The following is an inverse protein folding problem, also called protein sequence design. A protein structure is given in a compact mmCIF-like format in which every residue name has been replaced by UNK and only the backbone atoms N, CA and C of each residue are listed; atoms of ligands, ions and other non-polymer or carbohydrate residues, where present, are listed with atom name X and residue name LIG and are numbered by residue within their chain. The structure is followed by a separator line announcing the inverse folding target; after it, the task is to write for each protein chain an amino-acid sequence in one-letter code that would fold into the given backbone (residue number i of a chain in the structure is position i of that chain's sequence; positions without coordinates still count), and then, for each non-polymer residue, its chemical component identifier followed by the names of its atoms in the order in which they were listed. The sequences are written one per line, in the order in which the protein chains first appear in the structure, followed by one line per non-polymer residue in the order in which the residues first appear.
data_IF_376257340529
#
_entry.id   IF_376257340529
#
_cell.length_a   1.000
_cell.length_b   1.000
_cell.length_c   1.000
_cell.angle_alpha   90.00
_cell.angle_beta   90.00
_cell.angle_gamma   90.00
#
_symmetry.space_group_name_H-M   'P 1'
#
loop_
_entity.id
_entity.type
_entity.pdbx_description
1 polymer ?
#
# COMPACT_ATOMS: atom_id res chain seq x y z
N UNK A 1 27.79 -35.18 12.89
CA UNK A 1 26.94 -34.51 12.32
C UNK A 1 26.39 -33.59 13.12
N UNK A 2 26.11 -31.86 13.02
CA UNK A 2 25.11 -31.43 13.65
C UNK A 2 24.18 -30.70 12.98
N UNK A 3 23.19 -30.38 13.57
CA UNK A 3 22.07 -29.74 13.23
C UNK A 3 21.57 -27.98 13.40
N UNK A 4 21.14 -27.36 12.55
CA UNK A 4 20.56 -26.22 12.54
C UNK A 4 19.19 -25.88 12.49
N UNK A 5 18.29 -25.55 13.48
CA UNK A 5 16.86 -25.62 13.20
C UNK A 5 16.83 -24.50 13.18
N UNK A 6 15.98 -23.57 11.93
CA UNK A 6 15.29 -22.40 12.29
C UNK A 6 13.61 -22.46 12.07
N UNK A 7 13.26 -21.69 13.27
CA UNK A 7 11.65 -21.33 14.01
C UNK A 7 10.67 -20.16 13.41
N UNK A 8 9.88 -19.76 13.61
CA UNK A 8 9.20 -18.78 14.07
C UNK A 8 8.57 -18.86 16.14
N UNK A 9 7.71 -17.63 16.54
CA UNK A 9 7.72 -18.00 17.59
C UNK A 9 6.35 -18.24 17.46
N UNK A 10 6.09 -19.32 18.66
CA UNK A 10 4.94 -20.16 18.32
C UNK A 10 5.29 -21.61 17.84
N UNK A 11 6.17 -21.52 17.01
CA UNK A 11 5.75 -23.10 16.63
C UNK A 11 6.66 -24.17 17.00
N UNK A 12 7.15 -24.24 18.42
CA UNK A 12 7.98 -25.05 19.31
C UNK A 12 7.51 -26.46 19.40
N UNK A 13 6.37 -26.68 19.16
CA UNK A 13 5.86 -27.77 19.03
C UNK A 13 5.82 -28.84 17.70
N UNK A 14 6.07 -27.73 16.95
CA UNK A 14 6.32 -28.31 15.09
C UNK A 14 8.11 -28.22 15.31
N UNK A 15 8.66 -27.40 15.99
CA UNK A 15 10.00 -28.03 16.06
C UNK A 15 10.33 -29.83 16.83
N UNK A 16 9.39 -29.66 18.20
CA UNK A 16 9.22 -31.05 18.55
C UNK A 16 8.66 -32.39 17.87
N UNK A 17 8.14 -32.08 16.80
CA UNK A 17 7.71 -33.06 15.87
C UNK A 17 8.74 -33.09 14.75
N UNK A 18 9.36 -32.24 14.35
CA UNK A 18 10.85 -32.32 13.44
C UNK A 18 11.60 -33.02 14.33
N UNK A 19 12.31 -33.16 15.54
CA UNK A 19 12.83 -33.51 16.46
C UNK A 19 12.60 -35.32 16.59
N UNK A 20 11.43 -35.45 16.26
CA UNK A 20 11.19 -36.69 16.05
C UNK A 20 11.39 -37.66 15.35
N UNK A 21 11.00 -37.03 13.89
CA UNK A 21 11.23 -37.44 12.51
C UNK A 21 12.37 -37.71 12.15
N UNK A 22 13.28 -36.54 12.98
CA UNK A 22 14.80 -36.76 12.34
C UNK A 22 15.44 -38.07 13.25
N UNK A 23 14.72 -38.16 14.87
CA UNK A 23 15.46 -39.36 15.33
C UNK A 23 14.95 -40.53 14.59
N UNK A 24 13.68 -40.66 13.88
CA UNK A 24 13.20 -42.00 13.55
C UNK A 24 13.66 -42.26 11.79
N UNK A 25 14.60 -41.17 11.29
CA UNK A 25 15.01 -41.36 10.25
C UNK A 25 16.77 -41.81 10.60
N UNK A 26 17.09 -42.47 11.95
CA UNK A 26 18.67 -42.65 12.27
C UNK A 26 19.16 -41.36 12.35
N UNK A 27 18.77 -39.78 12.15
CA UNK A 27 20.13 -39.05 12.41
C UNK A 27 20.11 -38.93 13.79
N UNK A 28 20.61 -39.78 14.02
CA UNK A 28 20.82 -39.97 16.28
C UNK A 28 22.29 -39.26 16.94
N UNK A 29 22.54 -38.67 17.79
CA UNK A 29 23.56 -38.00 18.26
C UNK A 29 24.21 -36.96 17.13
N UNK A 30 23.47 -35.91 16.65
CA UNK A 30 23.47 -35.36 16.32
C UNK A 30 23.10 -34.02 17.62
N UNK A 31 23.85 -33.04 18.01
CA UNK A 31 23.90 -31.73 18.34
C UNK A 31 23.14 -30.54 17.65
N UNK A 32 22.05 -30.62 17.86
CA UNK A 32 21.03 -29.66 17.40
C UNK A 32 21.05 -28.00 18.55
N UNK A 33 20.76 -27.25 17.46
CA UNK A 33 20.57 -25.85 17.64
C UNK A 33 19.72 -25.25 17.42
N UNK A 34 18.94 -24.38 18.08
CA UNK A 34 17.35 -23.53 17.90
C UNK A 34 17.56 -22.26 17.84
N UNK A 35 17.57 -21.78 16.66
CA UNK A 35 17.41 -20.05 15.93
C UNK A 35 16.33 -19.81 15.49
N UNK A 36 16.20 -18.38 15.92
CA UNK A 36 15.35 -17.84 15.15
C UNK A 36 15.20 -17.13 13.53
N UNK A 37 14.73 -17.42 12.51
CA UNK A 37 15.50 -16.65 11.11
C UNK A 37 14.48 -15.23 10.97
N UNK A 38 13.78 -15.13 11.87
CA UNK A 38 12.66 -13.92 11.88
C UNK A 38 13.81 -12.35 12.01
N UNK A 39 14.69 -12.69 13.06
CA UNK A 39 15.49 -11.72 13.57
C UNK A 39 16.67 -11.15 12.64
N UNK A 40 16.96 -9.95 13.57
CA UNK A 40 18.23 -9.19 12.65
C UNK A 40 19.40 -10.61 12.76
N UNK A 41 19.61 -11.32 13.58
CA UNK A 41 20.92 -11.74 14.02
C UNK A 41 20.62 -13.45 13.10
N UNK A 42 19.65 -13.49 12.37
CA UNK A 42 19.65 -14.79 11.87
C UNK A 42 20.32 -14.98 10.92
N UNK A 43 20.80 -14.20 10.51
CA UNK A 43 22.26 -14.07 8.72
C UNK A 43 23.45 -14.66 9.73
N UNK A 44 23.76 -13.78 10.64
CA UNK A 44 25.26 -14.43 11.81
C UNK A 44 24.60 -16.12 12.26
N UNK A 45 23.52 -15.98 12.78
CA UNK A 45 23.38 -17.24 13.27
C UNK A 45 23.59 -18.46 11.85
N UNK A 46 23.40 -18.12 10.96
CA UNK A 46 23.74 -19.16 9.94
C UNK A 46 24.82 -19.23 9.00
N UNK A 47 25.66 -17.95 9.20
CA UNK A 47 26.72 -18.16 8.90
C UNK A 47 27.84 -19.00 9.79
N UNK A 48 27.39 -18.42 11.64
CA UNK A 48 28.03 -19.39 11.82
C UNK A 48 27.64 -20.40 12.31
N UNK A 49 26.83 -21.38 11.53
CA UNK A 49 26.46 -22.74 11.50
C UNK A 49 27.41 -22.84 10.12
N UNK A 50 26.83 -22.55 9.12
CA UNK A 50 27.90 -22.78 7.72
C UNK A 50 29.38 -23.29 8.19
N UNK A 51 30.28 -22.26 8.48
CA UNK A 51 31.65 -22.23 8.99
C UNK A 51 32.05 -23.26 10.01
N UNK A 52 31.06 -24.14 10.70
CA UNK A 52 31.26 -25.20 10.99
C UNK A 52 31.14 -26.95 10.48
N UNK A 53 31.63 -26.36 9.44
CA UNK A 53 31.98 -27.75 8.08
C UNK A 53 30.75 -29.19 8.21
N UNK A 54 29.54 -29.31 9.13
CA UNK A 54 28.88 -30.84 9.14
C UNK A 54 27.33 -30.44 9.86
N UNK A 55 26.99 -29.20 9.34
CA UNK A 55 25.76 -28.67 9.72
C UNK A 55 24.60 -29.39 8.66
N UNK A 56 23.00 -29.88 8.91
CA UNK A 56 22.84 -29.62 8.09
C UNK A 56 21.54 -28.16 8.70
N UNK A 57 21.02 -27.16 7.28
CA UNK A 57 20.20 -26.51 7.89
C UNK A 57 18.32 -26.77 7.61
N UNK A 58 17.57 -26.45 8.77
CA UNK A 58 16.41 -26.38 8.40
C UNK A 58 15.72 -24.70 8.54
N UNK A 59 14.92 -24.57 8.13
CA UNK A 59 14.18 -23.50 8.01
C UNK A 59 12.52 -23.92 7.93
N UNK A 60 11.98 -23.59 8.78
CA UNK A 60 10.45 -23.27 9.08
C UNK A 60 9.94 -22.15 9.29
N UNK A 61 9.07 -21.68 8.14
CA UNK A 61 8.02 -20.36 8.49
C UNK A 61 6.46 -20.64 9.37
N UNK A 62 6.16 -19.64 9.30
CA UNK A 62 4.64 -19.79 10.44
C UNK A 62 3.69 -20.14 9.88
N UNK A 63 2.48 -20.16 10.63
CA UNK A 63 1.09 -19.93 10.17
C UNK A 63 0.31 -18.78 10.53
N UNK A 64 -0.84 -18.72 10.05
CA UNK A 64 -1.58 -17.81 10.20
C UNK A 64 -3.17 -18.65 9.55
N UNK A 65 -4.03 -18.97 9.81
CA UNK A 65 -5.08 -18.67 11.05
C UNK A 65 -5.81 -19.64 11.71
N UNK A 66 -5.42 -19.33 13.20
CA UNK A 66 -6.21 -21.07 14.44
C UNK A 66 -7.41 -21.62 13.89
N UNK A 67 -7.82 -20.96 12.98
CA UNK A 67 -9.65 -21.64 12.40
C UNK A 67 -9.56 -22.94 11.51
N UNK A 68 -8.81 -23.65 10.57
CA UNK A 68 -9.03 -24.51 10.01
C UNK A 68 -8.97 -26.11 10.42
N UNK A 69 -8.13 -26.03 11.40
CA UNK A 69 -8.58 -27.85 12.27
C UNK A 69 -8.25 -28.65 11.36
N UNK A 70 -7.44 -28.79 10.49
CA UNK A 70 -6.89 -29.69 9.79
C UNK A 70 -5.20 -30.41 10.41
N UNK A 71 -5.04 -31.49 11.16
CA UNK A 71 -3.79 -31.74 11.81
C UNK A 71 -2.99 -32.70 11.29
N UNK A 72 -3.11 -32.81 9.72
CA UNK A 72 -2.46 -34.07 8.80
C UNK A 72 -1.08 -33.25 8.16
N UNK A 73 -0.45 -32.78 9.13
CA UNK A 73 0.75 -32.00 9.04
C UNK A 73 2.09 -32.45 9.89
N UNK A 74 2.69 -32.83 9.19
CA UNK A 74 3.95 -33.52 10.07
C UNK A 74 4.81 -34.33 8.83
N UNK A 75 5.96 -33.39 8.39
CA UNK A 75 6.98 -33.75 7.46
C UNK A 75 8.43 -33.37 7.75
N UNK A 76 9.45 -33.59 7.56
CA UNK A 76 10.59 -33.57 7.79
C UNK A 76 11.75 -32.94 6.86
N UNK A 77 12.83 -32.34 7.06
CA UNK A 77 13.75 -32.43 6.20
C UNK A 77 15.25 -33.02 6.10
N UNK A 78 15.68 -33.63 4.70
CA UNK A 78 17.04 -33.78 4.86
C UNK A 78 18.28 -33.13 3.61
N UNK A 79 19.12 -32.74 3.99
CA UNK A 79 20.29 -32.24 3.08
C UNK A 79 21.53 -32.85 3.24
N UNK A 80 22.23 -33.67 2.44
CA UNK A 80 23.60 -34.45 2.75
C UNK A 80 24.37 -33.39 1.97
N UNK A 81 25.90 -33.11 2.52
CA UNK A 81 27.14 -32.63 2.11
C UNK A 81 28.07 -33.95 1.32
N UNK A 82 28.70 -33.58 0.33
CA UNK A 82 29.24 -34.47 -0.33
C UNK A 82 30.22 -33.95 -0.81
N UNK A 83 32.05 -33.54 -0.97
CA UNK A 83 32.82 -33.24 -1.25
C UNK A 83 32.71 -31.81 -1.99
N UNK A 84 33.11 -30.84 -1.35
CA UNK A 84 33.31 -29.49 -1.98
C UNK A 84 32.98 -29.31 -3.59
N UNK A 85 31.89 -28.69 -3.78
CA UNK A 85 31.41 -27.46 -4.55
C UNK A 85 30.28 -27.12 -4.91
N UNK A 86 29.03 -27.62 -4.35
CA UNK A 86 27.81 -26.86 -4.31
C UNK A 86 27.13 -26.98 -3.14
N UNK A 87 26.13 -26.11 -3.00
CA UNK A 87 25.46 -25.58 -1.86
C UNK A 87 23.87 -25.98 -2.51
N UNK A 88 23.13 -26.45 -2.06
CA UNK A 88 21.60 -26.63 -2.45
C UNK A 88 20.75 -26.45 -1.25
N UNK A 89 19.89 -25.25 -1.26
CA UNK A 89 19.04 -24.86 0.37
C UNK A 89 17.50 -24.85 -0.31
N UNK A 90 16.95 -25.49 0.02
CA UNK A 90 15.46 -25.60 0.40
C UNK A 90 14.54 -24.80 1.24
N UNK A 91 13.66 -24.37 0.65
CA UNK A 91 12.44 -24.04 1.92
C UNK A 91 11.11 -25.52 1.24
N UNK A 92 10.29 -25.46 2.16
CA UNK A 92 8.87 -26.27 1.90
C UNK A 92 7.42 -25.60 2.51
N UNK A 93 6.84 -25.21 1.49
CA UNK A 93 5.53 -24.84 1.68
C UNK A 93 4.35 -24.91 1.29
N UNK A 94 3.00 -25.48 1.63
CA UNK A 94 2.28 -26.00 1.49
C UNK A 94 2.44 -27.44 0.59
N UNK A 95 3.38 -27.91 1.40
CA UNK A 95 3.34 -29.57 0.80
C UNK A 95 4.15 -29.56 -0.61
N UNK A 96 4.84 -28.41 -1.23
CA UNK A 96 5.85 -28.29 -2.03
C UNK A 96 6.78 -27.67 -2.13
N UNK A 97 8.09 -28.33 -2.50
CA UNK A 97 9.59 -28.29 -2.55
C UNK A 97 10.00 -26.65 -3.41
N UNK A 98 9.64 -25.78 -2.09
CA UNK A 98 9.88 -24.42 -2.79
C UNK A 98 11.66 -24.00 -2.54
N UNK A 99 12.43 -23.81 -3.07
CA UNK A 99 13.73 -23.50 -2.96
C UNK A 99 13.24 -21.72 -3.41
N UNK A 100 13.77 -20.77 -2.44
CA UNK A 100 12.67 -19.40 -2.32
C UNK A 100 14.12 -18.86 -3.41
N UNK A 101 13.65 -18.38 -4.41
CA UNK A 101 14.34 -18.42 -6.07
C UNK A 101 16.16 -17.53 -5.61
N UNK A 102 15.70 -16.83 -4.26
CA UNK A 102 16.99 -16.08 -3.86
C UNK A 102 17.96 -16.97 -3.35
N UNK A 103 17.98 -18.19 -3.02
CA UNK A 103 18.61 -19.10 -1.78
C UNK A 103 19.69 -20.11 -3.53
N UNK A 104 18.90 -19.79 -4.42
CA UNK A 104 19.96 -20.17 -6.06
C UNK A 104 21.14 -18.76 -6.10
N UNK A 105 20.95 -17.91 -6.15
CA UNK A 105 21.26 -16.31 -6.08
C UNK A 105 22.89 -16.36 -5.48
N UNK A 106 22.86 -17.44 -3.75
CA UNK A 106 24.15 -17.26 -3.02
C UNK A 106 24.78 -18.47 -3.65
N UNK A 107 24.27 -19.39 -4.36
CA UNK A 107 25.45 -21.08 -4.74
C UNK A 107 26.53 -19.94 -5.96
N UNK A 108 27.73 -20.18 -5.70
CA UNK A 108 28.47 -19.44 -6.09
C UNK A 108 29.61 -18.35 -5.38
N UNK A 109 29.09 -18.05 -4.46
CA UNK A 109 29.41 -16.93 -3.43
C UNK A 109 30.37 -17.42 -2.76
N UNK A 110 31.67 -17.05 -2.64
CA UNK A 110 32.55 -17.55 -2.12
C UNK A 110 33.29 -16.97 -0.70
N UNK A 111 32.46 -15.73 -0.65
CA UNK A 111 32.57 -14.54 0.33
C UNK A 111 31.64 -14.77 1.65
N UNK A 112 32.11 -14.95 2.66
CA UNK A 112 31.06 -14.79 3.96
C UNK A 112 30.37 -13.78 3.80
N UNK A 113 31.13 -12.45 3.79
CA UNK A 113 29.66 -11.36 3.55
C UNK A 113 28.96 -11.25 2.10
N UNK A 114 29.57 -11.77 0.99
CA UNK A 114 28.50 -11.40 0.22
C UNK A 114 27.47 -12.92 0.40
N UNK A 115 27.17 -13.90 1.02
CA UNK A 115 26.94 -14.52 1.45
C UNK A 115 25.72 -13.83 2.35
N UNK A 116 26.50 -13.02 3.06
CA UNK A 116 25.40 -12.52 4.14
C UNK A 116 24.61 -11.58 3.60
N UNK A 117 24.65 -10.74 2.43
CA UNK A 117 24.59 -9.87 2.07
C UNK A 117 22.83 -10.21 0.64
N UNK A 118 23.43 -11.34 -0.04
CA UNK A 118 22.39 -11.97 -0.71
C UNK A 118 20.89 -12.61 -0.06
N UNK A 119 21.66 -13.31 1.17
CA UNK A 119 20.80 -13.70 2.28
C UNK A 119 19.27 -12.81 2.46
N UNK A 120 20.39 -11.58 3.20
CA UNK A 120 19.49 -10.63 3.76
C UNK A 120 18.37 -10.00 2.77
N UNK A 121 19.10 -9.48 1.28
CA UNK A 121 17.99 -8.89 0.39
C UNK A 121 16.98 -10.04 -0.26
N UNK A 122 17.18 -11.44 -0.38
CA UNK A 122 16.60 -12.30 -0.97
C UNK A 122 15.22 -12.86 0.69
N UNK A 123 16.19 -12.42 1.33
CA UNK A 123 14.63 -12.97 2.70
C UNK A 123 13.69 -11.83 2.82
N UNK A 124 13.87 -10.45 2.61
CA UNK A 124 13.63 -9.17 2.23
C UNK A 124 12.62 -9.05 1.15
N UNK A 125 13.27 -9.55 -0.11
CA UNK A 125 12.53 -10.00 -1.45
C UNK A 125 10.95 -10.94 -1.02
N UNK A 126 12.02 -12.29 -1.10
CA UNK A 126 10.80 -13.40 -0.60
C UNK A 126 9.66 -13.08 0.77
N UNK A 127 10.07 -12.09 1.75
CA UNK A 127 8.88 -11.50 2.65
C UNK A 127 7.50 -11.18 1.89
N UNK A 128 8.48 -10.08 1.05
CA UNK A 128 7.63 -9.23 0.19
C UNK A 128 6.15 -9.80 -0.82
N UNK A 129 7.25 -11.39 -1.41
CA UNK A 129 6.47 -11.92 -2.34
C UNK A 129 4.99 -12.79 -1.44
N UNK A 130 5.23 -12.75 -0.18
CA UNK A 130 4.73 -13.65 0.70
C UNK A 130 3.42 -12.81 1.33
N UNK A 131 3.48 -11.14 1.29
CA UNK A 131 2.82 -10.19 1.83
C UNK A 131 1.74 -10.00 0.20
N UNK A 132 2.20 -9.71 -0.67
CA UNK A 132 1.56 -9.46 -1.86
C UNK A 132 0.64 -11.02 -2.52
N UNK A 133 1.52 -12.58 -2.41
CA UNK A 133 0.51 -13.52 -2.60
C UNK A 133 -0.98 -13.41 -1.64
N UNK A 134 -0.73 -13.19 0.20
CA UNK A 134 -1.69 -13.03 0.86
C UNK A 134 -2.74 -11.48 0.33
N UNK A 135 -2.23 -10.86 -0.33
CA UNK A 135 -3.13 -9.07 -0.58
C UNK A 135 -3.66 -10.41 -1.63
N UNK A 136 -3.43 -10.85 -2.59
CA UNK A 136 -3.65 -11.28 -4.19
C UNK A 136 -5.11 -12.32 -3.41
N UNK A 137 -5.00 -13.46 -2.42
CA UNK A 137 -5.92 -14.06 -1.56
C UNK A 137 -7.02 -13.64 -0.92
N UNK A 138 -6.13 -12.71 -0.17
CA UNK A 138 -8.00 -11.92 0.23
C UNK A 138 -8.77 -11.49 -0.61
N UNK A 139 -8.53 -10.24 -1.49
CA UNK A 139 -8.90 -9.53 -2.86
C UNK A 139 -9.83 -10.94 -3.40
N UNK A 140 -9.40 -12.03 -4.08
CA UNK A 140 -10.03 -13.33 -4.50
C UNK A 140 -10.74 -13.75 -3.43
N UNK A 141 -10.46 -13.98 -2.08
CA UNK A 141 -11.78 -14.57 -1.39
C UNK A 141 -12.84 -13.08 -1.41
N UNK A 142 -12.86 -11.88 -1.70
CA UNK A 142 -13.84 -10.83 -1.22
C UNK A 142 -14.62 -11.08 -2.89
N UNK A 143 -14.01 -11.73 -4.11
CA UNK A 143 -14.89 -11.64 -5.26
C UNK A 143 -14.28 -10.39 -6.00
N UNK A 144 -12.98 -9.70 -5.33
CA UNK A 144 -12.86 -8.67 -5.67
C UNK A 144 -11.73 -8.23 -6.93
N UNK A 145 -12.01 -8.27 -8.21
CA UNK A 145 -10.83 -8.45 -9.25
C UNK A 145 -9.82 -7.43 -9.05
N UNK A 146 -8.42 -8.04 -9.29
CA UNK A 146 -7.58 -7.84 -9.71
C UNK A 146 -6.90 -6.52 -10.44
N UNK A 147 -7.84 -5.92 -10.93
CA UNK A 147 -7.92 -4.66 -11.97
C UNK A 147 -8.12 -3.18 -11.20
N UNK A 148 -8.01 -2.17 -12.20
CA UNK A 148 -8.60 -0.82 -12.12
C UNK A 148 -9.99 -0.82 -11.48
N UNK A 149 -10.76 -1.85 -11.95
CA UNK A 149 -12.49 -1.70 -11.37
C UNK A 149 -12.55 -2.01 -10.29
N UNK A 150 -11.88 -3.44 -9.88
CA UNK A 150 -11.55 -3.66 -8.60
C UNK A 150 -11.34 -3.03 -7.80
N UNK A 151 -10.29 -2.12 -8.14
CA UNK A 151 -9.72 -0.96 -7.29
C UNK A 151 -10.77 -0.06 -7.15
N UNK A 152 -11.33 0.75 -8.29
CA UNK A 152 -12.44 1.95 -8.27
C UNK A 152 -13.84 1.12 -7.70
N UNK A 153 -13.52 0.12 -7.24
CA UNK A 153 -15.14 -0.62 -6.83
C UNK A 153 -14.81 -0.74 -5.20
N UNK A 154 -13.30 -1.05 -4.96
CA UNK A 154 -13.02 -0.93 -3.31
C UNK A 154 -13.50 1.06 -2.81
N UNK A 155 -12.92 2.05 -3.88
CA UNK A 155 -13.08 3.43 -3.31
C UNK A 155 -14.49 3.71 -3.53
N UNK A 156 -15.54 2.73 -4.12
CA UNK A 156 -17.10 3.29 -4.60
C UNK A 156 -17.74 2.61 -3.68
N UNK A 157 -17.12 1.51 -2.27
CA UNK A 157 -17.80 0.70 -1.22
C UNK A 157 -17.05 1.04 0.07
N UNK A 158 -16.30 1.62 0.10
CA UNK A 158 -15.54 2.13 1.08
C UNK A 158 -14.79 0.82 1.44
N UNK A 159 -14.45 0.26 1.06
CA UNK A 159 -13.32 -1.06 1.39
C UNK A 159 -11.96 -0.62 1.69
N UNK A 160 -11.45 -0.24 2.85
CA UNK A 160 -10.10 0.63 3.26
C UNK A 160 -9.26 -0.41 2.93
N UNK A 161 -9.36 -1.63 3.63
CA UNK A 161 -8.45 -3.17 4.29
C UNK A 161 -7.78 -3.30 2.88
N UNK A 162 -9.44 -3.44 1.88
CA UNK A 162 -8.76 -3.70 0.54
C UNK A 162 -8.31 -3.12 -0.58
N UNK A 163 -8.39 -1.83 0.10
CA UNK A 163 -7.36 -0.63 -0.88
C UNK A 163 -6.18 -1.05 -0.42
N UNK A 164 -5.82 -1.33 0.57
CA UNK A 164 -4.15 -0.92 0.84
C UNK A 164 -4.11 -2.36 0.17
N UNK A 165 -4.54 -4.07 -0.20
CA UNK A 165 -4.05 -4.86 -0.44
C UNK A 165 -3.92 -4.09 -2.31
N UNK A 166 -4.63 -3.64 -2.82
CA UNK A 166 -4.33 -3.00 -3.64
C UNK A 166 -3.26 -2.18 -3.96
N UNK A 167 -2.39 -1.78 -2.70
CA UNK A 167 -1.46 -0.51 -2.76
C UNK A 167 -0.44 -1.84 -2.60
N UNK A 168 -0.46 -2.93 -1.24
CA UNK A 168 0.41 -3.61 -1.46
C UNK A 168 0.94 -4.03 -2.86
N UNK A 169 0.14 -4.15 -3.82
CA UNK A 169 0.30 -4.89 -4.67
C UNK A 169 0.79 -3.62 -6.12
N UNK A 170 1.11 -2.34 -6.17
CA UNK A 170 1.37 -1.62 -6.93
C UNK A 170 1.15 -1.17 -7.63
N UNK A 171 -0.83 -0.76 -7.35
CA UNK A 171 -1.78 -0.01 -7.96
C UNK A 171 -1.23 1.27 -7.47
N UNK A 172 -1.42 2.66 -8.22
CA UNK A 172 -1.41 3.78 -8.25
C UNK A 172 -2.51 3.81 -7.72
N UNK A 173 -2.52 4.96 -7.07
CA UNK A 173 -3.70 6.10 -6.33
C UNK A 173 -4.67 6.85 -7.36
N UNK A 174 -4.04 7.24 -8.57
CA UNK A 174 -4.28 8.06 -9.87
C UNK A 174 -5.42 6.90 -10.94
N UNK A 175 -5.42 5.78 -10.02
CA UNK A 175 -6.61 4.61 -10.69
C UNK A 175 -7.35 5.39 -11.12
N UNK A 176 -7.99 5.51 -12.72
CA UNK A 176 -9.34 6.08 -12.98
C UNK A 176 -10.29 4.47 -13.30
N UNK A 177 -11.57 5.46 -13.17
CA UNK A 177 -12.56 4.75 -13.72
C UNK A 177 -12.92 4.68 -15.25
N UNK A 178 -13.72 4.12 -15.91
CA UNK A 178 -14.12 3.65 -17.23
C UNK A 178 -14.48 5.42 -18.09
N UNK A 179 -14.53 6.60 -17.34
CA UNK A 179 -15.30 7.71 -17.57
C UNK A 179 -13.79 8.52 -17.32
N UNK A 180 -12.90 8.25 -17.08
CA UNK A 180 -11.74 9.13 -16.54
C UNK A 180 -11.80 9.61 -15.14
N UNK A 181 -12.21 9.32 -14.46
CA UNK A 181 -12.21 9.59 -12.95
C UNK A 181 -11.69 9.45 -12.15
N UNK A 182 -10.86 9.66 -11.33
CA UNK A 182 -9.70 9.37 -10.62
C UNK A 182 -10.59 9.04 -9.00
N UNK A 183 -9.64 7.83 -8.87
CA UNK A 183 -9.93 7.74 -7.39
C UNK A 183 -10.13 8.72 -6.60
N UNK A 184 -9.52 9.48 -6.40
CA UNK A 184 -9.59 10.72 -5.33
C UNK A 184 -10.93 11.36 -5.48
N UNK A 185 -11.29 11.75 -6.55
CA UNK A 185 -12.85 12.38 -6.92
C UNK A 185 -13.81 11.29 -6.64
N UNK A 186 -13.01 10.27 -6.72
CA UNK A 186 -14.80 9.42 -5.93
C UNK A 186 -14.71 9.33 -4.64
N UNK A 187 -13.59 9.22 -3.43
CA UNK A 187 -13.56 9.41 -2.70
C UNK A 187 -14.18 10.28 -1.60
N UNK A 188 -13.80 11.63 -2.40
CA UNK A 188 -14.82 12.63 -2.19
C UNK A 188 -16.13 12.48 -2.58
N UNK A 189 -16.52 12.33 -3.96
CA UNK A 189 -18.38 12.08 -3.67
C UNK A 189 -18.96 10.75 -3.21
N UNK A 190 -18.26 10.27 -2.66
CA UNK A 190 -19.01 9.17 -1.75
C UNK A 190 -18.40 10.21 -0.04
N UNK A 191 -17.71 11.07 0.69
CA UNK A 191 -18.02 12.01 0.88
C UNK A 191 -17.11 11.31 2.51
N UNK A 192 -16.04 10.16 1.88
CA UNK A 192 -15.06 9.55 2.75
C UNK A 192 -13.73 9.88 3.07
N UNK A 193 -13.97 10.55 4.40
CA UNK A 193 -12.79 11.73 4.70
C UNK A 193 -11.25 10.51 5.11
N UNK A 194 -11.44 9.36 5.34
CA UNK A 194 -10.59 8.31 5.95
C UNK A 194 -10.01 7.47 4.27
N UNK A 195 -10.91 7.35 2.95
CA UNK A 195 -10.73 7.07 1.76
C UNK A 195 -9.76 8.20 0.91
N UNK A 196 -9.90 9.85 1.38
CA UNK A 196 -9.31 10.47 0.78
C UNK A 196 -8.12 10.71 1.64
N UNK A 197 -7.84 10.52 2.89
CA UNK A 197 -6.44 10.10 3.58
C UNK A 197 -5.32 9.16 3.20
N UNK A 198 -6.18 7.90 2.77
CA UNK A 198 -5.54 6.69 2.20
C UNK A 198 -4.50 6.97 1.00
N UNK A 199 -5.72 7.55 0.16
CA UNK A 199 -5.16 7.96 -1.24
C UNK A 199 -4.44 8.76 -1.40
N UNK A 200 -4.36 10.04 -1.06
CA UNK A 200 -3.16 11.14 -0.44
C UNK A 200 -2.25 10.70 0.13
N UNK A 201 -2.09 9.52 1.21
CA UNK A 201 -0.80 9.05 1.84
C UNK A 201 0.20 8.27 0.98
N UNK A 202 -0.52 8.09 0.25
CA UNK A 202 -0.39 6.87 -1.08
C UNK A 202 0.29 7.72 -2.48
N UNK A 203 -0.17 9.32 -2.16
CA UNK A 203 0.82 9.82 -3.15
C UNK A 203 -0.60 10.50 -4.69
N UNK A 204 -1.46 10.50 -4.45
CA UNK A 204 -2.64 10.46 -5.37
C UNK A 204 -2.56 12.11 -5.52
N UNK A 205 -2.35 12.37 -6.92
CA UNK A 205 -2.83 13.68 -7.84
C UNK A 205 -3.47 14.74 -7.23
N UNK A 206 -3.90 15.78 -6.06
CA UNK A 206 -4.76 16.51 -5.43
C UNK A 206 -5.19 17.04 -7.00
N UNK A 207 -4.34 17.42 -7.78
CA UNK A 207 -5.09 18.12 -9.13
C UNK A 207 -5.40 17.14 -10.24
N UNK A 208 -5.58 16.05 -10.30
CA UNK A 208 -6.31 15.30 -10.78
C UNK A 208 -7.91 15.40 -11.68
N UNK A 209 -7.81 15.65 -13.09
CA UNK A 209 -8.64 16.91 -13.42
C UNK A 209 -9.69 14.85 -14.00
N UNK A 210 -11.07 15.19 -13.89
CA UNK A 210 -12.54 14.18 -13.92
C UNK A 210 -12.56 14.07 -15.39
N UNK A 211 -12.35 13.15 -15.79
CA UNK A 211 -12.77 12.56 -17.44
C UNK A 211 -14.12 12.96 -17.69
N UNK A 212 -15.25 12.96 -16.56
CA UNK A 212 -16.78 13.55 -16.89
C UNK A 212 -16.98 14.68 -16.47
N UNK A 213 -16.60 15.74 -15.71
CA UNK A 213 -17.18 17.12 -15.46
C UNK A 213 -16.00 17.78 -15.71
N UNK A 214 -14.62 17.48 -16.26
CA UNK A 214 -13.77 18.17 -15.46
C UNK A 214 -13.31 18.76 -14.35
N UNK A 215 -13.64 18.03 -13.00
CA UNK A 215 -13.53 18.46 -11.69
C UNK A 215 -12.43 18.02 -11.19
N UNK A 216 -11.46 18.48 -9.97
CA UNK A 216 -10.78 17.80 -9.26
C UNK A 216 -11.09 17.82 -8.07
N UNK A 217 -10.98 16.99 -7.58
CA UNK A 217 -11.10 16.65 -6.06
C UNK A 217 -11.68 17.87 -5.28
N UNK A 218 -10.89 19.09 -5.06
CA UNK A 218 -11.17 20.07 -4.28
C UNK A 218 -12.45 20.97 -4.82
N UNK A 219 -12.88 20.51 -6.13
CA UNK A 219 -14.01 21.38 -6.69
C UNK A 219 -15.36 20.49 -6.50
N UNK A 220 -15.09 19.35 -6.20
CA UNK A 220 -15.90 18.18 -5.94
C UNK A 220 -16.88 17.79 -4.48
N UNK A 221 -15.77 18.60 -3.27
CA UNK A 221 -15.59 18.45 -2.16
C UNK A 221 -15.86 20.10 -2.14
N UNK A 222 -16.13 21.26 -2.77
CA UNK A 222 -16.86 22.47 -2.88
C UNK A 222 -17.83 22.61 -3.10
N UNK A 223 -18.44 21.58 -4.28
CA UNK A 223 -20.19 21.45 -4.63
C UNK A 223 -20.76 20.35 -3.60
N UNK A 224 -20.06 20.00 -3.04
CA UNK A 224 -21.28 19.11 -2.09
C UNK A 224 -20.96 19.85 -0.70
N UNK A 225 -20.04 20.61 -0.50
CA UNK A 225 -20.31 21.89 0.26
C UNK A 225 -19.50 21.08 1.92
N UNK A 226 -18.37 20.10 1.69
CA UNK A 226 -17.92 19.06 2.47
C UNK A 226 -16.81 19.65 3.32
N UNK A 227 -16.93 20.71 3.60
CA UNK A 227 -16.00 21.61 4.84
C UNK A 227 -14.73 21.04 5.21
N UNK A 228 -14.62 19.80 5.34
CA UNK A 228 -13.70 18.78 6.52
C UNK A 228 -12.65 18.16 5.34
N UNK A 229 -13.47 17.94 4.33
CA UNK A 229 -12.76 17.18 2.91
C UNK A 229 -11.68 18.22 2.41
N UNK A 230 -12.91 19.58 2.32
CA UNK A 230 -11.92 20.78 1.76
C UNK A 230 -10.67 21.09 2.49
N UNK A 231 -10.80 20.78 3.87
CA UNK A 231 -9.86 21.76 4.69
C UNK A 231 -8.58 20.74 4.80
N UNK A 232 -8.92 19.23 4.10
CA UNK A 232 -8.02 18.57 4.34
C UNK A 232 -7.25 18.45 2.87
N UNK A 233 -8.04 18.87 1.95
CA UNK A 233 -7.14 18.61 0.15
C UNK A 233 -6.47 20.27 0.49
N UNK A 234 -6.89 21.11 1.41
CA UNK A 234 -5.89 22.12 1.24
C UNK A 234 -4.97 22.56 1.96
N UNK A 235 -4.22 21.12 2.59
CA UNK A 235 -3.18 20.58 3.25
C UNK A 235 -1.94 19.92 1.90
N UNK A 236 -2.70 19.69 0.72
CA UNK A 236 -1.56 19.42 -0.18
C UNK A 236 -1.29 20.56 -1.44
N UNK A 237 -1.27 21.73 -1.27
CA UNK A 237 -1.47 22.66 -1.58
C UNK A 237 -1.92 22.83 -3.46
N UNK A 238 -3.33 22.61 -3.46
CA UNK A 238 -3.73 22.34 -4.87
C UNK A 238 -3.63 23.59 -5.33
N UNK A 239 -3.95 23.15 -6.78
CA UNK A 239 -4.52 24.34 -7.42
C UNK A 239 -6.10 24.49 -7.53
N UNK A 240 -6.33 25.94 -7.39
CA UNK A 240 -7.46 26.07 -7.06
C UNK A 240 -8.35 26.58 -8.49
N UNK A 241 -7.71 27.18 -9.08
CA UNK A 241 -7.89 27.87 -10.60
C UNK A 241 -8.52 27.49 -11.85
N UNK A 242 -8.00 25.84 -11.51
CA UNK A 242 -8.29 24.56 -12.49
C UNK A 242 -9.82 25.10 -12.62
N UNK A 243 -10.50 25.16 -13.89
CA UNK A 243 -11.50 25.15 -14.48
C UNK A 243 -12.16 23.99 -15.16
N UNK A 244 -13.47 23.56 -15.05
CA UNK A 244 -14.32 22.76 -15.56
C UNK A 244 -14.31 22.84 -16.61
N UNK A 245 -15.11 21.45 -17.30
CA UNK A 245 -15.29 21.64 -18.59
C UNK A 245 -16.48 22.74 -19.02
N UNK A 246 -17.47 23.48 -17.71
CA UNK A 246 -17.93 24.78 -17.65
C UNK A 246 -17.53 26.03 -17.36
N UNK A 247 -15.94 25.97 -17.33
CA UNK A 247 -15.26 27.05 -16.57
C UNK A 247 -15.25 27.54 -15.56
N UNK A 248 -16.10 26.62 -14.77
CA UNK A 248 -16.35 26.90 -13.26
C UNK A 248 -14.86 26.42 -12.14
N UNK A 249 -14.29 27.41 -11.63
CA UNK A 249 -13.78 27.23 -10.66
C UNK A 249 -14.21 26.38 -9.64
N UNK A 250 -13.35 25.88 -8.63
CA UNK A 250 -13.69 25.23 -6.72
C UNK A 250 -14.37 26.73 -6.08
N UNK A 251 -14.28 27.92 -6.83
CA UNK A 251 -14.39 29.02 -5.23
C UNK A 251 -16.53 29.45 -6.35
N UNK A 252 -16.17 29.46 -7.89
CA UNK A 252 -17.30 29.11 -8.50
C UNK A 252 -18.61 28.27 -7.75
N UNK A 253 -18.18 26.94 -7.82
CA UNK A 253 -18.93 26.08 -7.55
C UNK A 253 -19.10 26.15 -5.95
N UNK A 254 -18.21 26.67 -4.92
CA UNK A 254 -18.82 26.78 -3.52
C UNK A 254 -19.97 28.04 -3.09
N UNK A 255 -19.74 28.51 -4.35
CA UNK A 255 -20.68 29.78 -4.43
C UNK A 255 -21.75 29.67 -4.92
N UNK A 256 -21.97 28.32 -5.72
CA UNK A 256 -23.09 28.33 -6.75
C UNK A 256 -23.84 27.30 -5.58
N UNK A 257 -23.38 26.87 -4.86
CA UNK A 257 -24.20 25.98 -3.73
C UNK A 257 -24.10 26.75 -2.35
N UNK A 258 -24.26 27.97 -2.18
CA UNK A 258 -24.64 28.34 -0.87
C UNK A 258 -23.08 28.31 0.25
N UNK A 259 -22.21 27.42 -0.10
CA UNK A 259 -21.27 27.12 0.88
C UNK A 259 -20.33 28.22 0.94
N UNK A 260 -20.85 28.94 2.00
CA UNK A 260 -20.33 30.63 2.23
C UNK A 260 -18.99 30.15 2.80
N UNK A 261 -18.71 29.42 3.56
CA UNK A 261 -17.79 28.90 4.92
C UNK A 261 -16.80 28.57 3.91
N UNK A 262 -16.93 27.47 2.98
CA UNK A 262 -16.24 27.06 1.98
C UNK A 262 -15.62 28.35 1.00
N UNK A 263 -16.43 29.28 0.53
CA UNK A 263 -16.18 30.23 -0.73
C UNK A 263 -14.73 31.22 0.06
N UNK A 264 -15.41 31.62 1.42
CA UNK A 264 -14.56 32.33 2.23
C UNK A 264 -13.27 32.04 2.32
N UNK A 265 -12.76 30.30 2.58
CA UNK A 265 -11.78 30.06 2.96
C UNK A 265 -10.92 30.05 1.47
N UNK A 266 -11.33 29.63 0.43
CA UNK A 266 -10.80 29.48 -1.00
C UNK A 266 -10.32 31.02 -1.30
N UNK A 267 -11.04 31.92 -0.85
CA UNK A 267 -10.24 33.26 -0.89
C UNK A 267 -9.49 33.88 -0.07
N UNK A 268 -9.33 33.19 0.85
CA UNK A 268 -8.35 33.55 2.03
C UNK A 268 -6.78 32.73 1.45
N UNK A 269 -7.32 31.70 0.22
CA UNK A 269 -6.20 30.79 -0.03
C UNK A 269 -6.00 30.91 -1.09
N UNK A 270 -6.21 32.20 -1.82
CA UNK A 270 -5.66 32.92 -2.68
C UNK A 270 -6.54 32.26 -4.23
N UNK A 271 -7.15 31.44 -4.05
CA UNK A 271 -7.54 31.53 -5.32
C UNK A 271 -8.51 32.66 -6.91
N UNK A 272 -8.06 32.73 -7.83
CA UNK A 272 -8.26 33.77 -8.58
C UNK A 272 -9.80 34.16 -8.70
N UNK A 273 -10.24 35.39 -7.85
CA UNK A 273 -11.31 35.77 -8.55
C UNK A 273 -11.72 36.16 -9.43
N UNK A 274 -11.30 36.63 -10.67
CA UNK A 274 -11.03 36.79 -12.06
C UNK A 274 -11.67 36.48 -12.93
N UNK A 275 -11.13 34.92 -12.97
CA UNK A 275 -11.56 33.86 -13.50
C UNK A 275 -12.93 33.87 -13.80
N UNK A 276 -13.77 33.07 -15.34
CA UNK A 276 -14.89 33.52 -16.07
C UNK A 276 -15.55 31.91 -16.34
N UNK A 277 -16.13 31.61 -15.86
CA UNK A 277 -17.02 30.55 -16.57
C UNK A 277 -17.68 30.92 -17.60
N UNK A 278 -17.84 29.55 -18.60
CA UNK A 278 -18.62 29.70 -20.07
C UNK A 278 -19.78 30.65 -20.06
N UNK A 279 -20.65 31.21 -18.66
CA UNK A 279 -21.40 32.41 -19.32
C UNK A 279 -20.51 33.52 -18.91
N UNK A 280 -19.39 33.41 -18.82
CA UNK A 280 -18.20 34.78 -18.69
C UNK A 280 -18.49 35.42 -16.78
N UNK A 281 -19.41 34.66 -16.25
CA UNK A 281 -20.08 35.21 -14.83
C UNK A 281 -18.28 34.89 -13.92
N UNK A 282 -18.15 35.61 -13.40
CA UNK A 282 -16.93 35.52 -12.04
C UNK A 282 -17.91 35.30 -10.87
N UNK A 283 -16.55 35.14 -9.64
CA UNK A 283 -17.22 34.48 -8.48
C UNK A 283 -17.71 35.80 -7.83
N UNK A 284 -17.24 36.86 -8.09
CA UNK A 284 -17.90 38.29 -7.51
C UNK A 284 -19.76 38.12 -8.01
N UNK A 285 -19.62 37.97 -9.78
CA UNK A 285 -21.03 38.06 -9.88
C UNK A 285 -22.02 36.75 -10.07
N UNK A 286 -21.77 36.28 -9.46
CA UNK A 286 -22.63 34.97 -9.15
C UNK A 286 -22.72 35.11 -7.02
N UNK A 287 -21.97 36.04 -6.58
CA UNK A 287 -21.90 36.17 -4.89
C UNK A 287 -23.28 37.53 -5.11
N UNK A 288 -23.20 38.27 -5.99
CA UNK A 288 -24.35 39.50 -5.98
C UNK A 288 -25.41 38.75 -6.36
N UNK A 289 -25.64 38.00 -7.53
CA UNK A 289 -26.70 37.40 -8.11
C UNK A 289 -27.71 36.86 -6.93
N UNK A 290 -26.84 35.92 -6.24
CA UNK A 290 -27.50 35.50 -4.92
C UNK A 290 -27.72 36.25 -3.85
N UNK A 291 -27.38 37.58 -3.70
CA UNK A 291 -26.84 38.17 -2.50
C UNK A 291 -26.20 37.98 -1.41
N UNK A 292 -24.99 37.14 -1.58
CA UNK A 292 -24.04 36.97 -0.80
C UNK A 292 -23.35 38.31 -0.50
N UNK A 293 -23.88 39.65 0.09
CA UNK A 293 -22.60 40.64 -0.43
C UNK A 293 -21.72 41.10 0.60
N UNK A 294 -21.57 39.97 1.74
CA UNK A 294 -20.25 40.06 2.20
C UNK A 294 -19.12 39.62 1.92
N UNK A 295 -19.50 38.44 1.05
CA UNK A 295 -18.52 37.76 0.51
C UNK A 295 -18.06 38.00 -0.89
N UNK A 296 -19.19 39.07 -1.30
CA UNK A 296 -19.17 39.82 -2.67
C UNK A 296 -18.02 40.89 -2.84
N UNK A 297 -18.54 41.75 -1.50
CA UNK A 297 -17.49 42.20 -0.84
C UNK A 297 -15.75 41.91 -0.79
N UNK A 298 -15.60 40.89 0.20
CA UNK A 298 -14.38 40.33 0.27
C UNK A 298 -13.97 39.87 -1.23
N UNK A 299 -14.83 39.29 -2.14
CA UNK A 299 -13.79 39.20 -3.34
C UNK A 299 -13.52 40.14 -4.23
N UNK A 300 -14.89 41.13 -4.34
CA UNK A 300 -14.29 42.61 -4.69
C UNK A 300 -12.77 43.43 -3.80
N UNK A 301 -12.59 43.15 -2.41
CA UNK A 301 -11.26 43.45 -2.25
C UNK A 301 -10.53 42.84 -2.64
N UNK A 302 -10.08 41.41 -2.83
CA UNK A 302 -9.27 40.76 -3.72
C UNK A 302 -9.21 40.89 -5.00
N UNK A 303 -10.26 41.59 -5.81
CA UNK A 303 -10.36 41.85 -7.39
C UNK A 303 -9.06 42.76 -7.70
N UNK A 304 -8.72 43.79 -6.70
CA UNK A 304 -7.87 44.99 -6.57
C UNK A 304 -6.33 44.59 -6.26
N UNK A 305 -6.10 43.87 -5.67
CA UNK A 305 -4.99 43.03 -5.41
C UNK A 305 -4.64 42.80 -6.52
N UNK A 306 -5.37 41.60 -7.26
CA UNK A 306 -4.31 41.16 -8.66
C UNK A 306 -4.59 41.95 -9.85
N UNK A 307 -5.10 43.20 -9.78
CA UNK A 307 -4.76 44.05 -10.74
C UNK A 307 -4.09 45.55 -10.28
N UNK A 308 -2.85 44.92 -9.53
CA UNK A 308 -1.72 45.38 -9.39
C UNK A 308 -0.44 45.24 -8.91
N UNK A 309 -0.92 43.45 -9.32
CA UNK A 309 0.42 42.80 -9.29
C UNK A 309 0.92 42.59 -10.70
#
# INVERSE_FOLDING_TARGET
MRVAVFFHPGDEEIATKVLRVMKDLGISGAAYRIHPWWKDDAADRLLGVLNASTHILLVVPPSIDERSGDLSWLFFLAGFCVAKTRYVYYLVLEGRVHVPPFLRSIEGITSLEGVRSAFLRGKEEWLAEQEQEKARLFLKEQDIPLSAEGFMECVKKERIEALEKFFLLGFSPDTCDRKGVPALCHAVRVRSLEMVNLLLAHGADVNAVSGDRGNTAIMDAAADGNREIVVRLLQEDPDLDVQSKNGQTALILAIGQGALDIAELLVDRGADVTLRDSLGMTARRYAELFRYHDLARKIKEREYDFQKA
#
